data_IF_429995383641
#
_entry.id   IF_429995383641
#
_cell.length_a   1.000
_cell.length_b   1.000
_cell.length_c   1.000
_cell.angle_alpha   90.00
_cell.angle_beta   90.00
_cell.angle_gamma   90.00
#
_symmetry.space_group_name_H-M   'P 1'
#
loop_
_entity.id
_entity.type
_entity.pdbx_description
1 polymer ?
#
# COMPACT_ATOMS: atom_id res chain seq x y z
N UNK A 1 -25.62 19.43 7.30
CA UNK A 1 -24.81 19.09 8.53
C UNK A 1 -23.75 20.22 9.49
N UNK A 2 -24.16 20.20 10.46
CA UNK A 2 -24.21 20.99 11.70
C UNK A 2 -23.19 20.24 12.86
N UNK A 3 -22.04 20.73 13.18
CA UNK A 3 -20.80 19.96 14.12
C UNK A 3 -21.63 20.95 15.58
N UNK A 4 -21.75 20.34 16.70
CA UNK A 4 -21.67 20.96 17.94
C UNK A 4 -20.57 20.89 18.29
N UNK A 5 -20.21 21.63 19.30
CA UNK A 5 -18.56 22.25 19.64
C UNK A 5 -18.41 21.90 20.78
N UNK A 6 -18.59 20.34 21.57
CA UNK A 6 -18.19 20.07 22.71
C UNK A 6 -17.60 18.77 22.78
N UNK A 7 -17.31 18.04 20.89
CA UNK A 7 -16.11 17.26 21.03
C UNK A 7 -16.31 16.06 22.02
N UNK A 8 -17.65 15.53 22.92
CA UNK A 8 -17.71 14.63 23.23
C UNK A 8 -18.66 13.32 23.88
N UNK A 9 -18.67 13.06 22.71
CA UNK A 9 -19.20 11.16 22.48
C UNK A 9 -19.21 11.05 20.67
N UNK A 10 -18.23 10.22 20.45
CA UNK A 10 -18.97 9.24 19.34
C UNK A 10 -19.48 8.52 19.65
N UNK A 11 -20.48 8.62 19.89
CA UNK A 11 -21.96 7.30 20.10
C UNK A 11 -21.84 6.46 18.97
N UNK A 12 -20.44 6.37 18.38
CA UNK A 12 -20.56 5.37 17.25
C UNK A 12 -19.26 4.90 17.25
N UNK A 13 -18.70 3.11 18.02
CA UNK A 13 -17.38 2.79 17.51
C UNK A 13 -16.96 2.72 16.19
N UNK A 14 -16.13 2.58 15.45
CA UNK A 14 -16.31 1.86 14.70
C UNK A 14 -16.65 0.90 14.30
N UNK A 15 -17.76 1.78 13.07
CA UNK A 15 -18.87 0.93 12.50
C UNK A 15 -17.89 0.19 11.46
N UNK A 16 -17.64 -0.99 11.74
CA UNK A 16 -16.83 -1.44 10.90
C UNK A 16 -17.99 -2.18 9.53
N UNK A 17 -18.46 -1.26 8.22
CA UNK A 17 -18.95 -1.38 7.76
C UNK A 17 -18.70 -2.94 6.78
N UNK A 18 -19.80 -3.48 6.08
CA UNK A 18 -19.51 -4.95 5.90
C UNK A 18 -18.35 -4.54 5.05
N UNK A 19 -18.51 -3.53 3.65
CA UNK A 19 -16.53 -3.30 3.30
C UNK A 19 -15.45 -3.20 3.92
N UNK A 20 -15.49 -2.80 5.02
CA UNK A 20 -14.12 -3.32 5.67
C UNK A 20 -13.95 -4.54 6.12
N UNK A 21 -14.58 -5.30 6.19
CA UNK A 21 -14.85 -6.92 6.34
C UNK A 21 -13.83 -7.70 4.97
N UNK A 22 -15.06 -7.26 3.78
CA UNK A 22 -13.93 -7.47 2.80
C UNK A 22 -13.00 -7.13 2.04
N UNK A 23 -12.42 -5.77 2.48
CA UNK A 23 -11.15 -5.71 1.87
C UNK A 23 -10.33 -6.06 2.55
N UNK A 24 -10.85 -6.40 4.05
CA UNK A 24 -9.86 -6.76 5.34
C UNK A 24 -9.12 -8.53 4.57
N UNK A 25 -10.29 -8.89 4.19
CA UNK A 25 -10.49 -10.49 3.87
C UNK A 25 -9.38 -10.52 2.52
N UNK A 26 -10.17 -9.40 1.29
CA UNK A 26 -9.32 -9.59 0.15
C UNK A 26 -7.51 -9.47 0.41
N UNK A 27 -7.14 -8.56 1.26
CA UNK A 27 -5.60 -8.16 2.21
C UNK A 27 -4.76 -9.09 2.53
N UNK A 28 -5.62 -9.97 3.32
CA UNK A 28 -5.52 -11.61 3.78
C UNK A 28 -5.20 -12.67 2.49
N UNK A 29 -6.27 -12.79 1.35
CA UNK A 29 -5.83 -13.64 0.78
C UNK A 29 -4.48 -13.53 -0.27
N UNK A 30 -4.22 -11.71 -0.57
CA UNK A 30 -3.07 -11.60 -1.37
C UNK A 30 -1.83 -11.93 -0.42
N UNK A 31 -1.74 -11.36 0.50
CA UNK A 31 -0.70 -12.09 1.37
C UNK A 31 -0.37 -13.39 1.57
N UNK A 32 -1.23 -14.52 1.64
CA UNK A 32 -1.28 -15.83 1.39
C UNK A 32 -0.49 -15.99 0.28
N UNK A 33 -1.05 -15.23 -0.88
CA UNK A 33 -0.15 -15.42 -2.13
C UNK A 33 1.04 -14.79 -2.19
N UNK A 34 1.61 -13.78 -1.88
CA UNK A 34 2.73 -13.23 -1.75
C UNK A 34 3.74 -14.18 -1.05
N UNK A 35 5.01 -14.06 -1.39
CA UNK A 35 5.95 -15.15 -0.93
C UNK A 35 7.16 -14.20 -0.70
N UNK A 36 7.19 -12.89 -1.30
CA UNK A 36 7.97 -11.69 -0.82
C UNK A 36 7.18 -11.15 0.55
N UNK A 37 7.81 -10.74 1.27
CA UNK A 37 7.46 -9.43 2.66
C UNK A 37 7.16 -8.28 2.55
N UNK A 38 6.48 -7.78 2.75
CA UNK A 38 6.64 -5.93 2.88
C UNK A 38 8.14 -5.62 2.88
N UNK A 39 8.79 -5.89 3.99
CA UNK A 39 10.23 -5.16 4.44
C UNK A 39 11.40 -5.68 3.06
N UNK A 40 10.98 -6.79 2.24
CA UNK A 40 11.99 -7.13 1.07
C UNK A 40 11.24 -6.47 -0.22
N UNK A 41 10.11 -6.03 -0.02
CA UNK A 41 9.33 -5.29 -1.56
C UNK A 41 9.95 -3.96 -1.04
N UNK A 42 9.86 -3.34 0.37
CA UNK A 42 10.22 -2.06 0.70
C UNK A 42 11.96 -1.86 0.35
N UNK A 43 12.79 -2.49 0.84
CA UNK A 43 14.07 -2.80 0.29
C UNK A 43 14.23 -2.66 -1.53
N UNK A 44 13.71 -3.47 -2.39
CA UNK A 44 13.56 -4.15 -3.41
C UNK A 44 13.33 -2.30 -3.99
N UNK A 45 12.31 -1.67 -3.39
CA UNK A 45 11.70 -0.24 -3.92
C UNK A 45 13.10 0.83 -3.81
N UNK A 46 13.35 1.11 -2.57
CA UNK A 46 14.36 1.68 -1.87
C UNK A 46 15.65 1.30 -2.93
N UNK A 47 16.08 -0.29 -3.25
CA UNK A 47 17.39 -0.39 -4.58
C UNK A 47 16.74 -0.05 -5.84
N UNK A 48 15.80 0.25 -6.10
CA UNK A 48 15.30 0.81 -7.57
C UNK A 48 15.29 2.47 -7.69
N UNK A 49 14.88 2.84 -6.94
CA UNK A 49 14.94 4.50 -6.48
C UNK A 49 15.37 4.72 -5.37
N UNK A 50 16.21 5.80 -5.01
CA UNK A 50 17.33 6.29 -3.92
C UNK A 50 16.32 7.31 -3.16
N UNK A 51 15.50 6.62 -2.14
CA UNK A 51 14.52 7.59 -0.98
C UNK A 51 13.94 6.92 0.27
N UNK A 52 12.65 7.21 0.71
CA UNK A 52 11.70 7.04 1.40
C UNK A 52 10.65 6.57 0.89
N UNK A 53 10.35 5.11 1.22
CA UNK A 53 9.22 4.39 1.29
C UNK A 53 8.13 5.05 1.92
N UNK A 54 6.78 5.58 1.06
CA UNK A 54 5.99 6.36 2.04
C UNK A 54 4.06 5.55 1.73
N UNK A 55 4.29 5.10 0.94
CA UNK A 55 2.89 3.82 0.47
C UNK A 55 3.69 2.61 0.55
N UNK A 56 2.86 1.43 0.75
CA UNK A 56 3.34 0.06 0.32
C UNK A 56 1.84 -0.84 0.51
N UNK A 57 1.52 -1.11 -0.58
CA UNK A 57 0.06 -1.78 -0.66
C UNK A 57 -0.03 -3.37 -1.42
N UNK A 58 -0.68 -4.43 -1.37
CA UNK A 58 -0.86 -5.31 -2.56
C UNK A 58 -2.01 -4.71 -3.43
N UNK A 59 -1.53 -5.38 -4.66
CA UNK A 59 -2.42 -5.69 -5.77
C UNK A 59 -2.94 -6.75 -6.42
N UNK A 60 -3.54 -6.47 -7.22
CA UNK A 60 -3.40 -8.03 -8.04
C UNK A 60 -3.53 -7.19 -9.21
N UNK A 61 -2.44 -7.80 -10.01
CA UNK A 61 -3.19 -7.09 -11.78
C UNK A 61 -3.21 -8.54 -12.48
N UNK A 62 -4.43 -8.65 -13.14
CA UNK A 62 -4.31 -10.07 -14.24
C UNK A 62 -3.73 -11.01 -13.78
N UNK A 63 -3.94 -11.10 -12.13
CA UNK A 63 -3.89 -12.39 -11.33
C UNK A 63 -2.40 -12.88 -10.86
N UNK A 64 -1.27 -11.68 -10.86
CA UNK A 64 -0.44 -11.83 -10.36
C UNK A 64 -0.30 -10.26 -9.15
N UNK A 65 -0.09 -10.86 -8.08
CA UNK A 65 0.21 -9.94 -6.76
C UNK A 65 1.04 -9.22 -7.47
N UNK A 66 1.41 -8.23 -6.65
CA UNK A 66 2.33 -6.77 -6.76
C UNK A 66 2.15 -6.44 -5.54
N UNK A 67 3.38 -5.91 -4.92
CA UNK A 67 3.62 -4.79 -4.27
C UNK A 67 3.91 -3.62 -4.81
N UNK A 68 2.79 -2.80 -4.72
CA UNK A 68 3.11 -1.13 -5.10
C UNK A 68 3.20 -0.31 -4.08
N UNK A 69 4.38 1.13 -3.97
CA UNK A 69 4.63 1.92 -3.10
C UNK A 69 5.55 2.84 -4.14
N UNK A 70 5.35 4.10 -3.05
CA UNK A 70 5.83 5.52 -3.11
C UNK A 70 7.26 5.24 -2.67
N UNK A 71 7.85 5.72 -3.66
CA UNK A 71 9.51 6.54 -2.74
C UNK A 71 9.26 7.93 -2.73
N UNK A 72 9.96 8.32 -2.38
CA UNK A 72 10.03 10.20 -2.03
C UNK A 72 11.59 9.99 -2.36
N UNK A 73 12.17 10.88 -3.20
CA UNK A 73 13.77 11.00 -3.26
C UNK A 73 13.92 12.37 -2.68
N UNK A 74 15.40 12.69 -2.75
CA UNK A 74 15.89 13.57 -2.08
C UNK A 74 15.18 15.35 -2.74
N UNK A 75 14.81 14.88 -3.89
CA UNK A 75 14.03 16.40 -4.36
C UNK A 75 12.97 16.70 -3.95
N UNK A 76 12.42 15.56 -3.62
CA UNK A 76 10.72 15.45 -3.08
C UNK A 76 9.53 14.97 -4.09
N UNK A 77 10.35 14.54 -5.30
CA UNK A 77 9.25 13.92 -6.25
C UNK A 77 9.23 12.21 -5.98
N UNK A 78 7.87 11.89 -6.36
CA UNK A 78 7.21 10.94 -5.14
C UNK A 78 7.49 9.84 -7.00
N UNK A 79 7.76 8.48 -6.73
CA UNK A 79 8.12 7.40 -7.68
C UNK A 79 7.43 6.41 -7.29
N UNK A 80 6.09 6.11 -7.89
CA UNK A 80 5.49 5.09 -8.12
C UNK A 80 6.22 3.72 -8.26
N UNK A 81 6.64 2.59 -7.73
CA UNK A 81 7.36 1.65 -7.75
C UNK A 81 6.49 0.07 -7.63
N UNK A 82 6.70 -1.01 -8.46
CA UNK A 82 5.51 -2.23 -8.45
C UNK A 82 6.71 -3.18 -8.40
N UNK A 83 6.31 -4.56 -7.61
CA UNK A 83 7.45 -5.21 -7.21
C UNK A 83 6.69 -6.79 -7.41
N UNK A 84 6.99 -7.75 -7.93
CA UNK A 84 6.66 -9.21 -8.17
C UNK A 84 6.43 -9.69 -7.04
N UNK A 85 5.48 -9.91 -6.48
CA UNK A 85 5.24 -10.17 -5.08
C UNK A 85 5.59 -11.95 -4.83
N UNK A 86 5.84 -12.24 -5.99
CA UNK A 86 6.50 -13.82 -5.85
C UNK A 86 7.80 -14.02 -6.08
N UNK A 87 8.15 -12.68 -6.48
CA UNK A 87 9.54 -13.34 -6.94
C UNK A 87 10.70 -12.08 -6.15
N UNK A 88 10.06 -10.81 -6.06
CA UNK A 88 10.56 -9.58 -5.31
C UNK A 88 11.27 -9.08 -6.49
N UNK A 89 11.31 -9.04 -8.05
CA UNK A 89 11.17 -8.25 -9.51
C UNK A 89 10.87 -7.15 -8.91
N UNK A 90 11.69 -5.82 -9.48
CA UNK A 90 10.89 -4.86 -9.89
C UNK A 90 10.15 -4.68 -11.40
N UNK A 91 9.09 -4.59 -11.73
CA UNK A 91 8.31 -5.04 -13.30
C UNK A 91 7.89 -3.39 -13.53
N UNK A 92 7.88 -2.60 -12.77
CA UNK A 92 7.39 -1.47 -13.20
C UNK A 92 8.14 -0.32 -12.36
N UNK A 93 8.15 1.23 -12.76
CA UNK A 93 8.37 2.41 -12.25
C UNK A 93 8.16 3.70 -13.15
N UNK A 94 7.48 4.19 -12.41
CA UNK A 94 7.50 5.58 -12.96
C UNK A 94 7.40 7.14 -12.11
N UNK A 95 7.55 7.97 -12.30
CA UNK A 95 7.62 9.48 -11.68
C UNK A 95 6.12 9.72 -11.29
N UNK A 96 5.24 10.22 -10.19
CA UNK A 96 3.75 10.61 -10.26
C UNK A 96 3.93 11.98 -11.14
N UNK A 97 3.28 12.28 -11.61
CA UNK A 97 3.01 13.74 -11.90
C UNK A 97 2.24 14.69 -11.12
#
# INVERSE_FOLDING_TARGET
MHTGADGSAVTAGPVTDADDADDLADTAALLRGASVGHADAASAMTGAVAGTVTELALDEDGGRILWEGDVVDASGVTHSVRVDAASGEVVDRSVED
#
